data_IF_015137165604
#
_entry.id   IF_015137165604
#
_cell.length_a   1.000
_cell.length_b   1.000
_cell.length_c   1.000
_cell.angle_alpha   90.00
_cell.angle_beta   90.00
_cell.angle_gamma   90.00
#
_symmetry.space_group_name_H-M   'P 1'
#
loop_
_entity.id
_entity.type
_entity.pdbx_description
1 polymer ?
#
# COMPACT_ATOMS: atom_id res chain seq x y z
N UNK A 1 28.90 16.27 -26.16
CA UNK A 1 28.36 16.40 -24.99
C UNK A 1 26.89 16.64 -24.95
N UNK A 2 25.98 15.72 -24.57
CA UNK A 2 24.89 15.85 -25.00
C UNK A 2 23.59 16.90 -23.83
N UNK A 3 23.69 17.70 -23.59
CA UNK A 3 22.66 18.23 -22.78
C UNK A 3 21.42 17.90 -22.54
N UNK A 4 21.29 17.42 -20.99
CA UNK A 4 20.03 16.98 -20.81
C UNK A 4 19.34 18.10 -19.76
N UNK A 5 18.64 18.95 -20.74
CA UNK A 5 17.50 20.01 -19.84
C UNK A 5 16.72 19.08 -18.83
N UNK A 6 16.51 19.14 -17.88
CA UNK A 6 15.48 19.13 -16.49
C UNK A 6 14.19 18.59 -17.45
N UNK A 7 14.10 17.51 -17.72
CA UNK A 7 12.49 17.45 -17.85
C UNK A 7 11.47 17.94 -17.12
N UNK A 8 10.82 19.36 -17.44
CA UNK A 8 9.60 19.82 -16.06
C UNK A 8 8.39 18.66 -16.39
N UNK A 9 8.35 18.14 -14.92
CA UNK A 9 7.34 17.42 -14.62
C UNK A 9 5.87 17.60 -15.35
N UNK A 10 5.40 17.07 -16.50
CA UNK A 10 4.36 17.19 -16.76
C UNK A 10 3.30 16.44 -15.80
N UNK A 11 2.20 17.29 -15.43
CA UNK A 11 1.11 16.45 -14.50
C UNK A 11 0.68 15.32 -15.42
N UNK A 12 0.41 13.97 -14.71
CA UNK A 12 0.28 12.58 -14.91
C UNK A 12 -1.51 12.47 -15.44
N UNK A 13 -1.65 12.34 -16.48
CA UNK A 13 -2.62 12.25 -17.15
C UNK A 13 -3.80 11.36 -16.15
N UNK A 14 -5.27 10.95 -16.34
CA UNK A 14 -5.94 10.18 -15.59
C UNK A 14 -5.81 8.89 -16.13
N UNK A 15 -5.17 8.16 -16.91
CA UNK A 15 -4.84 6.55 -17.81
C UNK A 15 -3.88 6.46 -16.93
N UNK A 16 -2.31 7.24 -17.49
CA UNK A 16 -1.26 7.18 -16.17
C UNK A 16 -1.57 6.94 -14.86
N UNK A 17 -2.07 7.97 -14.67
CA UNK A 17 -2.69 7.67 -12.77
C UNK A 17 -3.07 6.41 -12.40
N UNK A 18 -4.13 6.21 -13.48
CA UNK A 18 -4.69 4.95 -12.93
C UNK A 18 -3.22 3.50 -12.91
N UNK A 19 -2.53 3.87 -13.77
CA UNK A 19 -1.45 2.77 -14.50
C UNK A 19 -0.24 2.92 -13.05
N UNK A 20 -0.14 4.30 -12.71
CA UNK A 20 0.46 4.18 -11.51
C UNK A 20 -0.28 3.74 -10.40
N UNK A 21 -1.41 4.19 -10.03
CA UNK A 21 -2.19 3.31 -8.83
C UNK A 21 -1.99 1.54 -8.95
N UNK A 22 -2.50 1.32 -9.95
CA UNK A 22 -2.23 -0.33 -10.49
C UNK A 22 -1.06 -0.91 -9.48
N UNK A 23 0.11 -0.15 -10.12
CA UNK A 23 1.31 -0.48 -9.01
C UNK A 23 1.94 -0.54 -8.41
N UNK A 24 1.24 0.74 -7.52
CA UNK A 24 1.07 0.82 -6.04
C UNK A 24 0.50 -0.73 -5.15
N UNK A 25 -0.39 -0.93 -5.54
CA UNK A 25 -1.32 -1.95 -5.11
C UNK A 25 -1.03 -2.86 -5.56
N UNK A 26 -0.37 -3.36 -6.64
CA UNK A 26 0.29 -4.58 -6.99
C UNK A 26 1.88 -4.85 -6.09
N UNK A 27 2.74 -3.67 -5.96
CA UNK A 27 3.78 -3.37 -5.02
C UNK A 27 3.46 -3.46 -3.19
N UNK A 28 2.46 -3.06 -2.77
CA UNK A 28 1.91 -3.19 -1.64
C UNK A 28 1.21 -4.86 -1.17
N UNK A 29 0.43 -5.22 -2.42
CA UNK A 29 0.20 -6.73 -2.44
C UNK A 29 1.22 -7.54 -1.83
N UNK A 30 2.49 -7.08 -2.33
CA UNK A 30 3.68 -7.94 -2.90
C UNK A 30 4.50 -7.92 -1.65
N UNK A 31 4.19 -6.59 -0.72
CA UNK A 31 4.93 -6.47 0.22
C UNK A 31 4.44 -7.38 1.39
N UNK A 32 3.23 -7.20 1.45
CA UNK A 32 2.44 -8.13 2.33
C UNK A 32 2.35 -9.80 2.27
N UNK A 33 2.50 -10.46 1.31
CA UNK A 33 2.68 -11.43 1.05
C UNK A 33 4.19 -12.33 1.43
N UNK A 34 4.49 -11.19 0.66
CA UNK A 34 6.28 -11.29 1.70
C UNK A 34 6.69 -11.38 3.02
N UNK A 35 5.93 -10.56 3.61
CA UNK A 35 6.33 -10.21 5.24
C UNK A 35 5.91 -11.57 5.91
N UNK A 36 4.14 -11.96 5.06
CA UNK A 36 3.45 -13.28 5.60
C UNK A 36 4.86 -15.00 5.37
N UNK A 37 5.75 -14.35 4.80
CA UNK A 37 6.73 -16.12 4.12
C UNK A 37 7.30 -15.94 5.90
N UNK A 38 7.83 -14.45 6.80
CA UNK A 38 9.11 -14.74 7.80
C UNK A 38 8.13 -14.66 9.37
N UNK A 39 7.20 -13.62 9.08
CA UNK A 39 6.71 -13.16 10.36
C UNK A 39 6.35 -14.45 10.74
N UNK A 40 6.24 -14.75 12.14
CA UNK A 40 5.82 -16.02 12.98
C UNK A 40 4.61 -15.33 13.86
N UNK A 41 4.50 -14.17 14.18
CA UNK A 41 3.42 -13.44 15.01
C UNK A 41 1.73 -14.20 14.56
N UNK A 42 1.34 -14.77 14.79
CA UNK A 42 -0.16 -14.86 14.24
C UNK A 42 -0.98 -14.12 14.26
N UNK A 43 -1.12 -13.13 15.02
CA UNK A 43 -2.56 -12.09 14.67
C UNK A 43 -1.60 -10.67 13.93
N UNK A 44 -0.29 -10.44 13.89
CA UNK A 44 0.44 -9.56 12.68
C UNK A 44 0.15 -10.69 11.20
N UNK A 45 0.33 -11.57 11.16
CA UNK A 45 0.31 -12.95 10.42
C UNK A 45 -1.35 -12.69 9.51
N UNK A 46 -2.40 -12.47 10.26
CA UNK A 46 -3.76 -12.21 10.31
C UNK A 46 -3.94 -11.31 9.62
N UNK A 47 -3.32 -10.11 10.42
CA UNK A 47 -3.72 -8.61 10.18
C UNK A 47 -2.98 -8.36 8.92
N UNK A 48 -1.49 -8.97 8.24
CA UNK A 48 -1.57 -8.94 7.10
C UNK A 48 -1.83 -9.23 5.53
N UNK A 49 -2.30 -10.84 6.26
CA UNK A 49 -3.01 -11.76 5.50
C UNK A 49 -4.80 -10.49 4.84
N UNK A 50 -5.02 -10.07 5.63
CA UNK A 50 -6.11 -8.97 5.02
C UNK A 50 -5.49 -7.77 4.33
N UNK A 51 -4.99 -7.13 5.29
CA UNK A 51 -4.51 -5.96 3.65
C UNK A 51 -3.63 -6.42 2.24
N UNK A 52 -2.97 -7.27 2.85
CA UNK A 52 -2.87 -8.22 1.32
C UNK A 52 -4.54 -8.34 0.34
N UNK A 53 -5.35 -8.93 0.65
CA UNK A 53 -6.29 -9.35 0.13
C UNK A 53 -7.35 -7.97 -0.02
N UNK A 54 -7.28 -6.81 0.87
CA UNK A 54 -7.48 -5.79 0.52
C UNK A 54 -6.80 -4.88 -0.92
N UNK A 55 -5.40 -5.11 -1.02
CA UNK A 55 -5.03 -3.76 -2.08
C UNK A 55 -5.13 -5.20 -3.48
N UNK A 56 -5.17 -6.33 -3.29
CA UNK A 56 -5.74 -7.20 -4.54
C UNK A 56 -6.89 -6.84 -4.78
N UNK A 57 -7.90 -6.72 -3.90
CA UNK A 57 -9.23 -6.03 -4.25
C UNK A 57 -8.95 -4.83 -4.97
N UNK A 58 -8.49 -3.99 -3.94
CA UNK A 58 -8.09 -2.19 -4.66
C UNK A 58 -7.53 -2.60 -6.09
N UNK A 59 -6.42 -3.08 -6.34
CA UNK A 59 -5.81 -3.16 -7.87
C UNK A 59 -6.97 -3.60 -9.09
N UNK A 60 -7.75 -4.63 -8.48
CA UNK A 60 -8.52 -5.45 -9.35
C UNK A 60 -9.80 -4.18 -9.94
N UNK A 61 -10.19 -3.67 -8.55
CA UNK A 61 -11.07 -2.36 -9.03
C UNK A 61 -10.75 -1.54 -10.51
N UNK A 62 -9.60 -0.94 -9.59
CA UNK A 62 -8.46 -0.07 -10.87
C UNK A 62 -8.28 -0.82 -12.10
N UNK A 63 -7.97 -1.68 -12.38
CA UNK A 63 -7.74 -2.44 -13.61
C UNK A 63 -8.70 -2.64 -14.26
N UNK A 64 -10.17 -2.71 -13.60
CA UNK A 64 -11.67 -2.94 -14.77
C UNK A 64 -11.74 -1.67 -15.04
N UNK A 65 -11.78 -0.35 -14.05
CA UNK A 65 -11.83 0.71 -14.78
C UNK A 65 -10.78 1.41 -15.46
N UNK A 66 -9.82 1.05 -15.65
CA UNK A 66 -8.28 1.31 -16.79
C UNK A 66 -8.84 0.54 -18.23
N UNK A 67 -9.37 -0.82 -17.75
CA UNK A 67 -9.99 -1.18 -18.89
C UNK A 67 -11.21 -0.52 -20.00
N UNK A 68 -12.48 0.06 -19.02
CA UNK A 68 -13.46 0.77 -19.61
C UNK A 68 -13.09 1.89 -20.18
N UNK A 69 -11.79 2.43 -19.42
CA UNK A 69 -11.15 4.15 -19.93
C UNK A 69 -10.86 4.11 -21.07
N UNK A 70 -9.60 3.14 -21.33
CA UNK A 70 -8.84 3.10 -22.50
C UNK A 70 -9.30 2.14 -23.59
N UNK A 71 -9.92 0.72 -23.00
CA UNK A 71 -9.81 -0.16 -24.12
C UNK A 71 -9.41 -1.35 -24.23
N UNK A 72 -8.14 -0.53 -23.36
CA UNK A 72 -6.62 -1.51 -23.23
C UNK A 72 -6.77 -2.75 -22.08
N UNK A 73 -6.36 -3.70 -22.48
CA UNK A 73 -5.89 -4.95 -21.22
C UNK A 73 -5.56 -4.71 -19.84
N UNK A 74 -4.08 -3.69 -20.45
CA UNK A 74 -3.00 -3.66 -19.45
C UNK A 74 -3.03 -1.89 -19.29
N UNK A 75 -2.71 -1.08 -18.10
CA UNK A 75 -1.66 -0.07 -18.37
C UNK A 75 -0.31 0.35 -18.85
N UNK A 76 -0.77 1.31 -19.28
CA UNK A 76 1.09 1.89 -19.80
C UNK A 76 1.51 1.98 -18.12
N UNK A 77 2.49 1.00 -17.97
CA UNK A 77 2.91 1.16 -16.18
C UNK A 77 4.15 2.43 -16.59
N UNK A 78 3.65 3.99 -15.94
CA UNK A 78 4.68 4.90 -16.67
C UNK A 78 6.50 4.18 -15.87
N UNK A 79 7.61 4.49 -16.43
CA UNK A 79 8.74 3.80 -15.75
C UNK A 79 9.07 4.95 -14.88
N UNK A 80 8.44 6.08 -14.50
CA UNK A 80 9.02 6.84 -13.74
C UNK A 80 7.66 7.75 -13.27
N UNK A 81 7.74 8.06 -11.64
CA UNK A 81 6.47 8.96 -11.24
C UNK A 81 5.90 7.76 -10.37
N UNK A 82 5.27 8.21 -9.24
CA UNK A 82 4.66 6.76 -8.39
C UNK A 82 5.13 7.22 -6.87
N UNK A 83 4.60 5.92 -5.82
CA UNK A 83 5.14 5.66 -4.54
C UNK A 83 6.44 5.06 -4.76
N UNK A 84 7.48 6.19 -4.21
CA UNK A 84 9.07 5.38 -4.68
C UNK A 84 8.94 4.40 -3.54
N UNK A 85 9.56 3.41 -3.86
CA UNK A 85 9.28 2.16 -3.13
C UNK A 85 10.47 2.53 -1.87
N UNK A 86 10.37 3.48 -1.42
CA UNK A 86 10.95 3.68 -0.18
C UNK A 86 10.48 2.64 1.33
N UNK A 87 10.90 1.28 1.00
CA UNK A 87 10.33 0.17 1.82
C UNK A 87 10.62 -1.38 1.55
N UNK A 88 11.45 -1.44 1.45
CA UNK A 88 12.47 -2.35 1.58
C UNK A 88 11.87 -3.22 2.13
N UNK A 89 11.99 -5.06 1.96
CA UNK A 89 11.52 -5.69 3.26
C UNK A 89 12.22 -5.53 4.19
N UNK A 90 12.32 -5.31 5.89
CA UNK A 90 13.32 -5.36 6.51
C UNK A 90 13.84 -6.36 6.33
N UNK A 91 15.41 -6.60 6.58
CA UNK A 91 16.17 -7.57 6.82
C UNK A 91 16.16 -8.66 7.97
N UNK A 92 15.37 -7.95 8.98
CA UNK A 92 15.06 -8.67 10.47
C UNK A 92 13.44 -7.99 10.08
N UNK A 93 12.62 -9.47 10.43
CA UNK A 93 11.43 -9.61 10.21
C UNK A 93 10.97 -9.80 11.52
N UNK A 94 11.40 -9.41 12.46
CA UNK A 94 10.14 -8.83 13.76
C UNK A 94 9.25 -8.17 13.38
N UNK A 95 8.16 -8.07 14.53
CA UNK A 95 6.67 -7.76 14.51
C UNK A 95 7.20 -5.84 14.26
N UNK A 96 7.64 -5.51 14.91
CA UNK A 96 7.73 -4.30 15.02
C UNK A 96 8.76 -3.45 13.85
N UNK A 97 9.37 -4.37 13.43
CA UNK A 97 10.04 -3.63 12.09
C UNK A 97 9.33 -3.54 10.90
N UNK A 98 8.55 -4.69 10.81
CA UNK A 98 7.61 -4.76 9.70
C UNK A 98 6.30 -4.01 9.54
N UNK A 99 5.92 -3.87 10.61
CA UNK A 99 4.59 -2.67 11.20
C UNK A 99 5.14 -1.49 11.13
N UNK A 100 6.71 -0.89 11.36
CA UNK A 100 7.08 0.36 10.53
C UNK A 100 7.36 0.68 9.66
N UNK A 101 7.85 -0.23 8.81
CA UNK A 101 7.39 -0.41 7.38
C UNK A 101 6.25 -0.02 6.84
N UNK A 102 5.51 -0.97 7.33
CA UNK A 102 4.00 -1.02 6.43
C UNK A 102 4.04 -0.30 6.71
N UNK A 103 3.77 1.18 8.02
CA UNK A 103 2.70 2.28 8.27
C UNK A 103 3.54 3.26 7.37
N UNK A 104 5.01 3.30 6.98
CA UNK A 104 5.46 4.34 6.54
C UNK A 104 4.75 4.02 4.82
N UNK A 105 4.73 2.97 4.35
CA UNK A 105 4.26 2.33 3.00
C UNK A 105 3.07 2.95 2.42
N UNK A 106 2.05 2.42 3.81
CA UNK A 106 0.86 3.53 3.86
C UNK A 106 0.46 4.68 4.18
N UNK A 107 1.67 5.58 4.83
CA UNK A 107 1.53 6.92 4.66
C UNK A 107 1.82 7.43 3.65
N UNK A 108 2.72 7.04 2.55
CA UNK A 108 3.73 7.75 1.64
C UNK A 108 2.34 7.24 0.02
N UNK A 109 1.97 6.24 0.04
CA UNK A 109 0.92 5.86 -0.94
C UNK A 109 -0.39 6.61 -1.17
N UNK A 110 -1.26 7.20 0.78
CA UNK A 110 -1.64 7.66 0.99
C UNK A 110 -1.81 9.64 0.42
N UNK A 111 -0.49 9.73 0.86
CA UNK A 111 -0.02 11.08 0.19
C UNK A 111 0.02 11.36 -1.21
N UNK A 112 0.56 10.16 -1.61
CA UNK A 112 0.67 10.21 -3.21
C UNK A 112 -1.18 9.90 -3.74
N UNK A 113 -1.51 9.20 -3.67
CA UNK A 113 -3.26 9.67 -3.81
C UNK A 113 -3.72 10.68 -3.84
N UNK A 114 -3.37 11.52 -2.45
CA UNK A 114 -4.06 12.92 -2.05
C UNK A 114 -3.40 13.54 -3.04
N UNK A 115 -2.17 13.72 -3.09
CA UNK A 115 -1.27 14.92 -4.50
C UNK A 115 -1.80 14.82 -5.50
N UNK A 116 -2.21 13.19 -6.31
CA UNK A 116 -2.41 12.65 -7.68
C UNK A 116 -3.84 13.22 -8.29
N UNK A 117 -5.25 13.18 -6.80
CA UNK A 117 -6.10 13.83 -6.81
C UNK A 117 -6.67 15.30 -7.15
N UNK A 118 -5.66 15.77 -6.08
CA UNK A 118 -5.47 17.36 -6.43
C UNK A 118 -5.19 18.01 -7.73
N UNK A 119 -4.44 17.09 -8.55
CA UNK A 119 -4.05 18.00 -10.07
C UNK A 119 -4.83 16.72 -11.39
N UNK A 120 -5.73 15.63 -10.65
CA UNK A 120 -6.55 15.30 -11.82
C UNK A 120 -7.57 16.48 -12.14
N UNK A 121 -7.74 16.53 -13.70
CA UNK A 121 -8.62 17.37 -14.37
C UNK A 121 -10.25 16.96 -14.53
N UNK A 122 -10.03 15.46 -14.84
CA UNK A 122 -11.01 13.93 -14.21
C UNK A 122 -11.53 14.10 -13.23
N UNK A 123 -12.95 14.78 -12.82
CA UNK A 123 -13.96 14.52 -11.88
C UNK A 123 -13.72 12.84 -11.33
N UNK A 124 -13.87 12.07 -12.01
CA UNK A 124 -14.32 10.64 -11.50
C UNK A 124 -13.25 10.01 -11.32
N UNK A 125 -12.23 9.86 -12.02
CA UNK A 125 -10.20 9.60 -11.21
C UNK A 125 -10.24 10.35 -9.81
N UNK A 126 -10.60 11.94 -9.77
CA UNK A 126 -10.08 12.53 -8.78
C UNK A 126 -10.97 12.01 -7.68
N UNK A 127 -12.36 11.62 -7.40
CA UNK A 127 -13.29 10.83 -6.18
C UNK A 127 -12.69 9.89 -6.39
N UNK A 128 -12.05 8.48 -6.94
CA UNK A 128 -11.37 7.63 -7.30
C UNK A 128 -10.27 7.00 -6.52
N UNK A 129 -9.24 8.50 -6.50
CA UNK A 129 -7.97 8.87 -5.49
C UNK A 129 -8.09 9.18 -4.49
N UNK A 130 -9.01 10.42 -4.66
CA UNK A 130 -9.69 10.36 -2.83
C UNK A 130 -10.01 9.15 -1.97
N UNK A 131 -10.93 8.87 -2.54
CA UNK A 131 -11.32 7.13 -1.76
C UNK A 131 -9.83 6.34 -1.77
N UNK A 132 -9.05 6.10 -2.44
CA UNK A 132 -7.76 5.17 -2.23
C UNK A 132 -6.99 6.04 -0.85
N UNK A 133 -7.11 6.95 -1.26
CA UNK A 133 -6.37 7.49 0.06
C UNK A 133 -6.66 7.26 1.22
N UNK A 134 -8.01 7.75 1.29
CA UNK A 134 -8.60 7.09 2.59
C UNK A 134 -8.66 5.69 2.84
N UNK A 135 -8.81 4.59 1.85
CA UNK A 135 -8.25 3.56 2.77
C UNK A 135 -6.64 3.29 2.92
N UNK A 136 -5.94 4.18 2.46
CA UNK A 136 -4.25 3.71 2.74
C UNK A 136 -3.86 4.47 4.45
N UNK A 137 -5.12 5.46 4.14
CA UNK A 137 -4.93 6.16 5.90
C UNK A 137 -5.79 4.86 7.03
N UNK A 138 -6.81 4.39 6.36
CA UNK A 138 -7.54 3.35 7.22
C UNK A 138 -6.43 2.31 7.69
N UNK A 139 -5.75 1.81 6.73
CA UNK A 139 -4.63 0.62 6.81
C UNK A 139 -3.31 1.57 7.83
N UNK A 140 -2.95 2.78 7.41
CA UNK A 140 -2.36 3.08 8.29
C UNK A 140 -2.59 3.25 10.00
N UNK A 141 -3.64 3.67 10.07
CA UNK A 141 -4.34 3.86 11.94
C UNK A 141 -4.27 2.50 12.28
N UNK A 142 -4.52 1.43 11.24
CA UNK A 142 -4.88 -0.41 11.79
C UNK A 142 -3.47 -0.51 12.21
N UNK A 143 -2.69 -0.40 11.13
CA UNK A 143 -1.17 -0.94 11.57
C UNK A 143 -0.58 0.13 12.74
N UNK A 144 -0.72 1.17 13.01
CA UNK A 144 -0.33 2.21 14.34
C UNK A 144 -0.96 2.06 15.50
N UNK A 145 -2.09 1.30 15.13
CA UNK A 145 -2.73 0.74 16.28
C UNK A 145 -2.56 -0.68 17.12
N UNK A 146 -1.70 -1.55 15.87
CA UNK A 146 -1.29 -3.12 16.19
C UNK A 146 0.17 -3.21 16.56
N UNK A 147 0.97 -1.61 16.25
CA UNK A 147 2.76 -1.23 16.68
C UNK A 147 2.46 -0.82 18.38
N UNK A 148 1.34 -0.29 18.54
CA UNK A 148 0.70 0.54 20.08
C UNK A 148 0.44 -0.78 20.89
N UNK A 149 -0.34 -1.56 20.33
CA UNK A 149 -0.44 -2.96 21.13
C UNK A 149 0.76 -4.05 21.16
N UNK A 150 1.27 -3.89 20.52
CA UNK A 150 2.86 -4.75 20.30
C UNK A 150 3.76 -4.25 21.25
N UNK A 151 3.85 -2.94 21.82
CA UNK A 151 4.61 -2.09 22.86
C UNK A 151 3.99 -1.90 24.04
N UNK A 152 2.86 -2.21 24.26
CA UNK A 152 2.31 -1.75 25.32
C UNK A 152 2.11 -3.61 25.97
N UNK A 153 1.82 -4.43 25.26
CA UNK A 153 1.64 -5.70 25.63
C UNK A 153 2.45 -7.11 25.31
N UNK A 154 3.96 -6.91 24.93
CA UNK A 154 4.67 -7.46 24.18
C UNK A 154 4.58 -9.09 25.01
N UNK A 155 4.18 -9.64 26.23
CA UNK A 155 4.35 -10.83 26.47
C UNK A 155 2.68 -11.13 25.58
N UNK A 156 1.71 -10.52 25.62
CA UNK A 156 0.49 -10.98 25.05
C UNK A 156 0.67 -10.97 23.64
N UNK A 157 1.98 -11.10 22.70
CA UNK A 157 2.15 -10.83 21.44
C UNK A 157 3.04 -12.05 21.16
N UNK A 158 4.02 -12.59 22.31
CA UNK A 158 4.68 -13.28 22.27
C UNK A 158 4.00 -15.05 22.22
N UNK A 159 5.23 -15.81 21.16
CA UNK A 159 4.68 -17.03 20.16
C UNK A 159 4.33 -18.04 21.84
N UNK A 160 4.81 -17.71 22.55
CA UNK A 160 4.48 -18.31 24.13
C UNK A 160 3.33 -18.75 24.77
N UNK A 161 2.40 -17.69 24.73
CA UNK A 161 1.40 -17.87 25.49
C UNK A 161 0.28 -19.13 25.01
N UNK A 162 0.09 -19.81 25.57
CA UNK A 162 -1.45 -21.07 25.60
C UNK A 162 -2.32 -20.00 25.19
N UNK A 163 -2.55 -18.83 25.60
CA UNK A 163 -4.28 -18.03 25.77
C UNK A 163 -4.40 -17.27 24.27
N UNK A 164 -3.23 -17.19 23.69
CA UNK A 164 -3.72 -16.62 22.04
C UNK A 164 -4.09 -17.33 21.15
N UNK A 165 -4.27 -18.49 21.47
CA UNK A 165 -5.23 -19.40 21.02
C UNK A 165 -6.75 -19.51 20.95
N UNK A 166 -7.39 -18.69 22.28
CA UNK A 166 -8.60 -18.89 22.86
C UNK A 166 -9.10 -18.14 23.18
N UNK A 167 -8.75 -16.83 22.61
CA UNK A 167 -9.77 -15.56 23.00
C UNK A 167 -9.51 -14.78 21.94
N UNK A 168 -9.89 -15.25 20.70
CA UNK A 168 -9.91 -14.23 19.40
C UNK A 168 -11.39 -13.36 20.01
N UNK A 169 -11.79 -12.08 19.56
CA UNK A 169 -12.42 -11.41 19.48
C UNK A 169 -14.05 -12.01 18.67
#
# INVERSE_FOLDING_TARGET
MRNHAPRESRGLTGLEVLGVAIRAEAEAHRFYTQALKGVQNPLLREKLSRLAAEEKRHRQILEERYRKSSGEEFPPIPRTGGVEGKGRMPKDLSPEKVLKVAIQKEQETARFYQREAQRSKDMSGRFMLEYLADFERNHERSLQAELKALTRFPDWFSVKDPMVMLVGP
#
